data_IF_974282479013
#
_entry.id   IF_974282479013
#
_cell.length_a   1.000
_cell.length_b   1.000
_cell.length_c   1.000
_cell.angle_alpha   90.00
_cell.angle_beta   90.00
_cell.angle_gamma   90.00
#
_symmetry.space_group_name_H-M   'P 1'
#
loop_
_entity.id
_entity.type
_entity.pdbx_description
1 polymer ?
#
# COMPACT_ATOMS: atom_id res chain seq x y z
N UNK A 1 7.21 3.84 -6.97
CA UNK A 1 6.91 4.22 -5.70
C UNK A 1 5.69 3.69 -5.37
N UNK A 2 5.03 3.27 -4.08
CA UNK A 2 3.81 2.80 -4.14
C UNK A 2 2.89 3.39 -2.88
N UNK A 3 1.61 3.20 -2.86
CA UNK A 3 0.91 3.62 -2.05
C UNK A 3 0.17 2.58 -1.53
N UNK A 4 -0.16 2.25 -0.36
CA UNK A 4 -1.12 1.13 0.61
C UNK A 4 -1.89 2.19 1.48
N UNK A 5 -3.24 1.16 1.94
CA UNK A 5 -4.55 1.95 2.70
C UNK A 5 -5.32 0.69 2.68
N UNK A 6 -5.67 0.35 4.26
CA UNK A 6 -7.16 -0.42 4.32
C UNK A 6 -8.25 -0.25 5.06
N UNK A 7 -9.25 -0.36 4.57
CA UNK A 7 -10.60 -0.42 4.70
C UNK A 7 -10.85 -0.87 5.97
N UNK A 8 -10.36 -0.50 7.35
CA UNK A 8 -10.28 -1.85 8.12
C UNK A 8 -11.93 -2.46 8.94
N UNK A 9 -12.21 -3.74 8.90
CA UNK A 9 -13.59 -4.07 9.81
C UNK A 9 -14.68 -3.24 8.37
N UNK A 10 -14.44 -2.97 6.79
CA UNK A 10 -15.53 -2.30 6.04
C UNK A 10 -16.72 -3.94 5.51
N UNK A 11 -16.32 -4.82 5.48
CA UNK A 11 -17.40 -6.02 5.17
C UNK A 11 -18.08 -5.87 6.54
N UNK A 12 -19.46 -5.46 6.32
CA UNK A 12 -20.77 -5.68 6.91
C UNK A 12 -20.56 -7.05 7.63
N UNK A 13 -20.40 -8.34 6.86
CA UNK A 13 -21.09 -8.89 6.68
C UNK A 13 -19.97 -10.25 7.87
N UNK A 14 -18.54 -9.96 7.21
CA UNK A 14 -17.49 -10.64 7.92
C UNK A 14 -16.45 -9.72 8.68
N UNK A 15 -16.81 -8.59 8.87
CA UNK A 15 -15.87 -7.77 9.13
C UNK A 15 -13.89 -8.10 8.83
N UNK A 16 -14.11 -8.46 7.86
CA UNK A 16 -12.98 -8.40 7.16
C UNK A 16 -12.39 -7.09 6.19
N UNK A 17 -11.34 -6.50 6.44
CA UNK A 17 -10.96 -5.36 5.77
C UNK A 17 -10.47 -5.66 4.45
N UNK A 18 -10.46 -4.36 3.72
CA UNK A 18 -10.54 -4.36 2.10
C UNK A 18 -8.77 -3.68 2.15
N UNK A 19 -7.76 -4.31 1.60
CA UNK A 19 -6.74 -3.59 1.31
C UNK A 19 -6.58 -3.32 -0.46
N UNK A 20 -6.26 -1.97 -0.15
CA UNK A 20 -5.83 -1.17 -1.59
C UNK A 20 -4.54 -0.60 -1.58
N UNK A 21 -3.75 -1.10 -3.37
CA UNK A 21 -2.51 0.08 -3.38
C UNK A 21 -2.89 -0.22 -4.39
N UNK A 22 -1.97 1.21 -4.72
CA UNK A 22 -1.37 1.85 -6.38
C UNK A 22 0.33 1.87 -6.28
N UNK A 23 0.63 1.47 -8.02
CA UNK A 23 2.25 1.77 -7.56
C UNK A 23 2.59 2.53 -9.11
N UNK A 24 3.43 3.04 -8.73
CA UNK A 24 3.87 4.23 -10.16
C UNK A 24 5.44 3.83 -10.51
N UNK A 25 5.58 4.32 -11.91
CA UNK A 25 6.79 3.99 -12.51
C UNK A 25 6.96 5.02 -13.50
N UNK A 26 7.94 6.30 -13.16
CA UNK A 26 8.40 7.06 -14.24
C UNK A 26 7.16 7.93 -13.97
N UNK A 27 6.46 8.23 -12.73
CA UNK A 27 5.29 9.36 -12.68
C UNK A 27 3.94 8.52 -13.12
N UNK A 28 3.71 7.85 -13.70
CA UNK A 28 2.73 6.73 -14.38
C UNK A 28 2.49 5.32 -13.43
N UNK A 29 0.71 5.19 -13.29
CA UNK A 29 0.24 4.43 -12.25
C UNK A 29 0.47 3.59 -13.38
N UNK A 30 1.29 1.82 -12.92
CA UNK A 30 1.25 0.64 -13.70
C UNK A 30 0.81 -0.71 -13.02
N UNK A 31 0.37 -0.61 -11.74
CA UNK A 31 -0.45 -1.67 -11.08
C UNK A 31 -1.12 -0.93 -10.10
N UNK A 32 -2.38 -1.47 -9.66
CA UNK A 32 -3.17 -1.05 -8.46
C UNK A 32 -4.46 -2.61 -8.41
N UNK A 33 -4.96 -2.22 -6.79
CA UNK A 33 -5.40 -3.51 -6.74
C UNK A 33 -6.65 -2.66 -5.25
N UNK A 34 -7.80 -3.82 -6.02
CA UNK A 34 -8.45 -3.43 -4.63
C UNK A 34 -8.75 -4.90 -4.29
N UNK A 35 -9.01 -5.66 -2.93
CA UNK A 35 -8.78 -6.87 -2.16
C UNK A 35 -9.50 -7.09 -0.98
N UNK A 36 -10.49 -7.69 -0.86
CA UNK A 36 -10.53 -8.39 0.47
C UNK A 36 -10.01 -9.13 1.03
N UNK A 37 -9.40 -8.73 2.70
CA UNK A 37 -8.50 -9.49 3.47
C UNK A 37 -8.94 -10.80 3.69
N UNK A 38 -7.99 -12.26 3.60
CA UNK A 38 -8.62 -13.46 4.03
C UNK A 38 -8.91 -13.77 5.34
N UNK A 39 -7.99 -13.19 6.27
CA UNK A 39 -8.16 -13.10 7.78
C UNK A 39 -9.00 -11.67 8.08
N UNK A 40 -9.34 -11.54 9.50
CA UNK A 40 -9.90 -10.77 10.06
C UNK A 40 -8.99 -9.64 10.86
N UNK A 41 -8.70 -8.71 10.79
CA UNK A 41 -7.30 -7.96 11.78
C UNK A 41 -8.23 -7.46 12.64
N UNK A 42 -7.60 -7.23 13.65
CA UNK A 42 -7.97 -7.06 14.86
C UNK A 42 -7.81 -5.60 15.73
N UNK A 43 -7.06 -4.91 14.55
CA UNK A 43 -6.51 -3.76 14.52
C UNK A 43 -6.50 -2.61 13.02
N UNK A 44 -6.90 -1.60 13.32
CA UNK A 44 -6.22 -0.85 11.50
C UNK A 44 -4.70 -1.17 11.50
N UNK A 45 -4.24 -0.79 12.73
CA UNK A 45 -2.52 -1.25 12.74
C UNK A 45 -2.50 -2.12 11.69
N UNK A 46 -2.68 -3.71 12.02
CA UNK A 46 -2.67 -4.75 11.61
C UNK A 46 -3.04 -5.20 9.54
N UNK A 47 -4.00 -4.18 9.56
CA UNK A 47 -4.85 -4.41 8.39
C UNK A 47 -4.16 -3.47 7.46
N UNK A 48 -3.68 -2.78 8.06
CA UNK A 48 -2.61 -1.31 7.11
C UNK A 48 -0.97 -2.32 7.05
N UNK A 49 -0.74 -2.74 7.74
CA UNK A 49 0.18 -3.75 8.17
C UNK A 49 0.39 -4.56 6.50
N UNK A 50 -0.69 -5.33 6.69
CA UNK A 50 -1.15 -6.72 5.45
C UNK A 50 -0.92 -5.55 4.22
N UNK A 51 -1.63 -4.43 3.94
CA UNK A 51 -1.62 -3.97 2.83
C UNK A 51 0.09 -3.46 2.53
N UNK A 52 0.26 -2.88 3.01
CA UNK A 52 2.28 -2.68 3.16
C UNK A 52 2.44 -4.12 2.88
N UNK A 53 2.80 -5.30 2.95
CA UNK A 53 3.16 -6.69 2.99
C UNK A 53 2.28 -6.72 1.22
N UNK A 54 1.55 -6.46 0.93
CA UNK A 54 0.98 -7.03 -0.28
C UNK A 54 1.56 -5.87 -1.29
N UNK A 55 1.63 -4.60 -1.02
CA UNK A 55 1.95 -3.49 -1.84
C UNK A 55 4.39 -3.77 -1.63
N UNK A 56 4.75 -3.95 -0.93
CA UNK A 56 5.97 -4.56 -0.96
C UNK A 56 5.82 -5.52 -2.26
N UNK A 57 5.33 -6.99 -1.66
CA UNK A 57 5.70 -7.41 -2.95
C UNK A 57 5.69 -7.15 -4.31
N UNK A 58 4.52 -6.14 -4.76
CA UNK A 58 4.15 -5.73 -5.64
C UNK A 58 5.57 -4.98 -6.43
N UNK A 59 6.00 -3.64 -5.52
CA UNK A 59 6.75 -2.85 -5.78
C UNK A 59 8.22 -3.67 -5.96
N UNK A 60 8.58 -5.59 -5.46
CA UNK A 60 9.78 -5.80 -5.84
C UNK A 60 9.74 -6.58 -7.00
N UNK A 61 8.26 -7.15 -6.93
CA UNK A 61 7.90 -7.79 -8.34
C UNK A 61 8.47 -6.59 -9.94
N UNK A 62 7.87 -5.63 -9.11
CA UNK A 62 8.28 -5.06 -10.51
C UNK A 62 9.75 -4.43 -10.27
N UNK A 63 10.30 -4.15 -9.82
CA UNK A 63 11.88 -3.82 -9.48
C UNK A 63 12.61 -5.08 -10.45
N UNK A 64 12.38 -6.15 -10.19
CA UNK A 64 12.47 -7.36 -10.86
C UNK A 64 12.50 -7.52 -12.44
N UNK A 65 11.14 -7.05 -12.97
CA UNK A 65 10.78 -6.66 -14.00
C UNK A 65 11.42 -5.93 -14.83
N UNK A 66 11.37 -4.33 -14.09
CA UNK A 66 12.37 -3.39 -14.19
C UNK A 66 14.01 -3.76 -14.94
N UNK A 67 14.53 -4.91 -14.12
CA UNK A 67 15.72 -5.39 -14.30
C UNK A 67 15.69 -5.75 -15.58
N UNK A 68 14.71 -7.07 -15.55
CA UNK A 68 14.86 -7.58 -16.51
C UNK A 68 14.48 -7.25 -18.12
N UNK A 69 14.22 -5.52 -17.60
CA UNK A 69 13.49 -4.63 -19.53
C UNK A 69 14.93 -3.50 -19.29
N UNK A 70 16.12 -4.19 -18.73
CA UNK A 70 17.34 -3.01 -18.63
C UNK A 70 17.59 -1.71 -18.14
N UNK A 71 16.16 -1.57 -16.92
CA UNK A 71 16.30 -0.07 -16.10
C UNK A 71 16.42 -1.09 -14.85
N UNK A 72 17.93 -0.33 -14.04
CA UNK A 72 18.49 -0.51 -13.21
C UNK A 72 17.91 0.60 -11.76
N UNK A 73 17.69 0.16 -10.49
CA UNK A 73 17.53 0.95 -9.66
C UNK A 73 18.51 0.60 -8.58
N UNK A 74 19.35 1.51 -8.37
CA UNK A 74 19.99 1.34 -7.23
C UNK A 74 19.57 2.31 -6.00
N UNK A 75 18.43 3.22 -5.84
CA UNK A 75 17.53 3.54 -5.13
C UNK A 75 16.57 2.58 -4.29
N UNK A 76 16.24 2.69 -2.87
CA UNK A 76 15.15 2.41 -2.38
C UNK A 76 13.62 2.75 -2.97
N UNK A 77 12.73 1.56 -2.61
CA UNK A 77 11.57 1.53 -3.37
C UNK A 77 10.79 2.43 -2.22
N UNK A 78 9.76 3.52 -2.76
CA UNK A 78 9.47 4.69 -1.57
C UNK A 78 7.68 3.85 -1.65
N UNK A 79 7.75 3.32 -0.54
CA UNK A 79 6.23 3.11 0.19
C UNK A 79 5.47 3.70 0.73
N UNK A 80 4.22 4.25 0.75
CA UNK A 80 3.25 5.18 1.22
C UNK A 80 2.82 4.62 2.16
N UNK A 81 2.45 4.82 3.43
CA UNK A 81 1.51 4.64 4.28
C UNK A 81 1.12 5.54 4.98
N UNK A 82 0.09 6.19 5.25
CA UNK A 82 -0.75 6.98 6.90
C UNK A 82 -0.81 6.43 7.85
N UNK A 83 -0.81 5.37 8.60
CA UNK A 83 -0.93 4.39 9.39
C UNK A 83 0.72 4.65 10.13
N UNK A 84 0.94 5.29 10.65
CA UNK A 84 2.61 5.60 11.88
C UNK A 84 2.60 4.39 12.61
N UNK A 85 1.87 3.67 12.71
CA UNK A 85 1.68 2.12 13.73
C UNK A 85 1.93 1.02 13.11
N UNK A 86 1.29 1.19 11.91
CA UNK A 86 2.19 0.11 10.47
C UNK A 86 3.68 0.34 10.19
N UNK A 87 4.02 1.50 10.33
CA UNK A 87 5.25 1.87 9.66
C UNK A 87 6.39 1.55 11.30
N UNK A 88 5.83 1.45 11.94
CA UNK A 88 6.50 1.73 13.28
C UNK A 88 7.04 0.25 13.40
N UNK A 89 5.70 -0.80 13.57
CA UNK A 89 6.02 -2.06 13.53
C UNK A 89 7.08 -2.70 12.16
N UNK A 90 6.82 -1.72 11.13
CA UNK A 90 7.73 -2.14 9.64
C UNK A 90 9.10 -2.09 10.10
N UNK A 91 9.87 -0.83 10.51
CA UNK A 91 11.16 -0.25 11.10
C UNK A 91 11.71 -1.07 12.78
N UNK A 92 10.92 -1.61 13.74
CA UNK A 92 11.42 -2.06 15.07
C UNK A 92 11.27 -3.30 14.89
N UNK A 93 12.57 -4.54 15.22
CA UNK A 93 12.85 -5.78 15.49
C UNK A 93 11.99 -5.83 16.59
N UNK A 94 11.89 -5.22 17.45
CA UNK A 94 11.49 -5.99 19.60
C UNK A 94 10.28 -6.07 19.42
N UNK A 95 8.83 -6.05 18.51
CA UNK A 95 7.34 -6.01 18.66
C UNK A 95 7.12 -7.56 18.41
N UNK A 96 7.45 -8.63 18.72
CA UNK A 96 6.94 -9.70 18.90
C UNK A 96 5.53 -10.39 19.81
N UNK A 97 4.89 -9.99 20.74
CA UNK A 97 4.27 -10.37 21.16
C UNK A 97 2.87 -10.21 20.80
N UNK A 98 2.72 -9.08 20.15
CA UNK A 98 1.25 -8.61 19.52
C UNK A 98 0.90 -8.33 18.35
N UNK A 99 1.99 -9.65 17.27
CA UNK A 99 1.80 -8.96 15.46
C UNK A 99 2.17 -10.61 15.31
N UNK A 100 2.23 -12.08 16.18
CA UNK A 100 2.20 -13.36 15.91
C UNK A 100 1.18 -14.06 14.79
N UNK A 101 0.34 -13.48 14.78
CA UNK A 101 -0.52 -14.28 13.54
C UNK A 101 -0.24 -13.33 12.34
N UNK A 102 0.30 -12.07 12.14
CA UNK A 102 1.03 -11.44 11.11
C UNK A 102 2.70 -11.60 11.14
N UNK A 103 3.46 -12.65 11.62
CA UNK A 103 4.82 -12.77 11.85
C UNK A 103 5.51 -12.83 10.76
N UNK A 104 4.91 -13.62 9.58
CA UNK A 104 5.62 -13.97 8.50
C UNK A 104 5.17 -12.58 7.57
N UNK A 105 4.41 -11.65 7.26
CA UNK A 105 4.31 -10.63 6.97
C UNK A 105 5.16 -9.36 7.42
N UNK A 106 5.26 -9.33 8.42
CA UNK A 106 6.36 -8.58 9.49
C UNK A 106 7.40 -8.75 8.90
N UNK A 107 8.07 -9.96 9.13
CA UNK A 107 9.93 -10.71 8.74
C UNK A 107 9.76 -10.20 7.31
N UNK A 108 9.51 -10.09 6.44
CA UNK A 108 9.34 -10.26 5.22
C UNK A 108 9.37 -8.47 5.08
N UNK A 109 8.25 -8.05 5.19
CA UNK A 109 8.23 -6.17 4.64
C UNK A 109 9.55 -5.50 5.88
N UNK A 110 9.74 -6.32 7.50
CA UNK A 110 10.93 -5.91 8.15
C UNK A 110 12.31 -6.12 7.05
N UNK A 111 12.34 -7.34 6.33
CA UNK A 111 13.92 -7.14 5.92
C UNK A 111 13.76 -6.81 4.76
N UNK A 112 12.74 -6.51 3.73
CA UNK A 112 12.99 -5.36 2.76
C UNK A 112 13.68 -3.78 3.50
N UNK A 113 12.81 -3.69 4.10
CA UNK A 113 12.70 -2.15 5.39
C UNK A 113 14.71 -2.04 5.43
N UNK A 114 15.01 -3.04 6.20
CA UNK A 114 16.19 -3.24 7.10
C UNK A 114 17.39 -3.57 5.92
N UNK A 115 17.39 -3.87 4.66
CA UNK A 115 17.93 -3.94 3.25
C UNK A 115 18.37 -3.19 2.91
N UNK A 116 17.11 -2.39 2.87
CA UNK A 116 16.85 -0.87 1.97
C UNK A 116 16.63 -1.23 0.36
N UNK A 117 15.59 -2.42 0.40
CA UNK A 117 15.19 -2.06 -0.95
C UNK A 117 14.02 -1.42 -0.94
N UNK A 118 13.18 -1.47 0.12
CA UNK A 118 11.83 -0.95 0.34
C UNK A 118 12.30 0.62 1.39
N UNK A 119 12.16 1.70 1.18
CA UNK A 119 11.97 2.81 2.31
C UNK A 119 10.09 3.25 2.26
N UNK A 120 10.03 3.59 4.03
CA UNK A 120 8.85 3.83 4.07
C UNK A 120 8.41 5.19 4.21
N UNK A 121 7.61 5.50 3.95
CA UNK A 121 7.05 7.25 4.07
C UNK A 121 5.48 7.28 4.78
N UNK A 122 5.84 8.28 5.51
CA UNK A 122 4.60 8.83 5.84
C UNK A 122 3.77 9.64 4.78
N UNK A 123 2.07 9.34 4.96
CA UNK A 123 1.51 10.10 3.43
C UNK A 123 0.43 10.55 4.63
N UNK A 124 -0.43 11.87 4.17
CA UNK A 124 -1.35 12.13 5.04
C UNK A 124 -2.99 11.87 4.36
N UNK A 125 -3.74 11.21 5.42
CA UNK A 125 -4.97 10.92 5.04
C UNK A 125 -5.32 11.31 3.38
N UNK A 126 -5.94 12.67 3.69
CA UNK A 126 -6.01 13.80 2.43
C UNK A 126 -4.63 13.45 1.11
N UNK A 127 -4.02 12.60 1.21
CA UNK A 127 -3.12 12.64 0.08
C UNK A 127 -2.77 11.41 -0.34
N UNK A 128 -3.53 10.02 0.30
CA UNK A 128 -3.39 8.85 0.17
C UNK A 128 -4.50 8.09 -0.54
N UNK A 129 -3.09 8.24 -1.81
CA UNK A 129 -3.93 7.40 -3.06
C UNK A 129 -4.39 6.85 -3.31
N UNK A 130 -4.46 5.67 -2.27
CA UNK A 130 -4.62 4.17 -2.42
C UNK A 130 -6.11 4.11 -1.95
N UNK A 131 -6.87 5.18 -0.90
CA UNK A 131 -8.00 5.24 -0.38
C UNK A 131 -9.47 5.28 -1.62
N UNK A 132 -8.85 5.41 -3.11
CA UNK A 132 -9.83 5.39 -4.17
C UNK A 132 -9.99 4.20 -3.96
N UNK A 133 -8.94 2.87 -3.91
CA UNK A 133 -9.29 1.06 -3.79
C UNK A 133 -10.12 0.67 -2.36
N UNK A 134 -10.51 1.72 -1.34
CA UNK A 134 -10.89 1.05 0.04
C UNK A 134 -11.62 1.49 -0.12
N UNK A 135 -12.09 2.82 -0.03
CA UNK A 135 -13.00 3.78 0.82
C UNK A 135 -13.73 4.23 -0.14
N UNK A 136 -15.57 4.25 0.07
CA UNK A 136 -16.12 5.23 -0.33
C UNK A 136 -16.13 6.53 0.13
N UNK A 137 -15.15 7.60 -0.95
CA UNK A 137 -14.36 9.17 -0.62
C UNK A 137 -15.61 9.43 -1.49
N UNK A 138 -16.15 11.13 -0.74
CA UNK A 138 -16.73 11.95 -1.30
C UNK A 138 -16.70 12.35 -2.74
N UNK A 139 -17.18 12.91 -3.39
CA UNK A 139 -16.80 13.30 -4.71
C UNK A 139 -16.15 14.39 -4.95
N UNK A 140 -15.38 15.16 -4.48
CA UNK A 140 -14.55 16.28 -4.33
C UNK A 140 -13.68 15.43 -4.46
N UNK A 141 -13.15 14.73 -3.14
CA UNK A 141 -11.92 13.99 -2.65
C UNK A 141 -11.62 12.89 -3.64
N UNK A 142 -12.62 12.05 -3.82
CA UNK A 142 -12.41 10.88 -4.86
C UNK A 142 -12.10 11.60 -5.89
N UNK A 143 -12.72 12.59 -7.22
CA UNK A 143 -11.97 13.00 -8.32
C UNK A 143 -10.35 13.33 -7.89
N UNK A 144 -10.29 14.87 -6.85
CA UNK A 144 -8.82 15.37 -6.55
C UNK A 144 -7.71 14.16 -7.02
N UNK A 145 -7.97 12.55 -5.92
CA UNK A 145 -7.21 11.62 -5.79
C UNK A 145 -6.91 10.85 -7.62
N UNK A 146 -8.08 10.98 -7.89
CA UNK A 146 -8.48 9.84 -9.42
C UNK A 146 -7.45 11.15 -10.27
N UNK A 147 -7.67 12.32 -10.15
CA UNK A 147 -6.82 13.39 -11.00
C UNK A 147 -5.21 12.79 -10.94
N UNK A 148 -4.62 12.64 -10.01
CA UNK A 148 -3.46 12.20 -9.23
C UNK A 148 -3.07 10.52 -10.04
N UNK A 149 -4.10 10.08 -10.42
CA UNK A 149 -3.64 8.48 -10.63
C UNK A 149 -3.76 8.38 -12.01
N UNK A 150 -3.62 9.82 -12.99
CA UNK A 150 -3.49 10.23 -14.57
C UNK A 150 -5.19 9.58 -15.15
N UNK A 151 -6.03 9.16 -14.27
CA UNK A 151 -7.41 8.98 -15.63
C UNK A 151 -7.68 9.99 -15.97
N UNK A 152 -8.45 9.31 -17.54
CA UNK A 152 -9.25 10.63 -18.39
C UNK A 152 -10.24 9.69 -19.05
N UNK A 153 -11.29 10.76 -18.51
CA UNK A 153 -12.73 10.36 -19.11
C UNK A 153 -12.69 10.28 -20.81
N UNK A 154 -12.35 9.61 -21.72
CA UNK A 154 -12.40 9.31 -22.99
C UNK A 154 -13.77 10.01 -23.28
N UNK A 155 -14.89 10.17 -23.02
CA UNK A 155 -16.51 10.68 -23.37
C UNK A 155 -16.17 12.52 -22.66
N UNK A 156 -15.19 13.07 -22.18
CA UNK A 156 -15.57 14.31 -21.47
C UNK A 156 -15.27 15.33 -23.06
N UNK A 157 -15.66 15.66 -23.65
CA UNK A 157 -15.79 17.10 -24.72
C UNK A 157 -14.08 17.98 -24.07
N UNK A 158 -13.08 18.28 -24.43
CA UNK A 158 -12.05 18.72 -24.50
C UNK A 158 -12.21 20.69 -25.00
#
# INVERSE_FOLDING_TARGET
MGYCDADWAGNAIDRKSTIGYCTFVGGNLVTWKSKKQTVIARSSAEAEYRAMASTACELIWLKGLLCDLGVFTTHPMSLFCDNQAAMHIASNPVFHERTKHIEIDCHYVREQVQSQVIQTHYTRSFDQLADVFTKPLASHQFQRLLSKLGSINLLDPA
#
